data_IF_463044813610
#
_entry.id   IF_463044813610
#
_cell.length_a   1.000
_cell.length_b   1.000
_cell.length_c   1.000
_cell.angle_alpha   90.00
_cell.angle_beta   90.00
_cell.angle_gamma   90.00
#
_symmetry.space_group_name_H-M   'P 1'
#
loop_
_entity.id
_entity.type
_entity.pdbx_description
1 polymer ?
#
# COMPACT_ATOMS: atom_id res chain seq x y z
N UNK A 1 -72.33 -24.58 -60.23
CA UNK A 1 -71.88 -24.67 -58.87
C UNK A 1 -70.47 -25.08 -58.61
N UNK A 2 -69.50 -23.68 -58.23
CA UNK A 2 -69.73 -22.31 -57.82
C UNK A 2 -68.50 -21.81 -57.93
N UNK A 3 -68.53 -20.40 -58.25
CA UNK A 3 -67.65 -19.34 -58.89
C UNK A 3 -67.59 -18.58 -57.17
N UNK A 4 -65.78 -18.86 -56.68
CA UNK A 4 -65.70 -18.28 -55.33
C UNK A 4 -65.09 -16.90 -56.04
N UNK A 5 -65.68 -15.82 -56.05
CA UNK A 5 -64.96 -14.93 -55.92
C UNK A 5 -64.16 -14.29 -55.29
N UNK A 6 -62.88 -13.95 -55.20
CA UNK A 6 -61.96 -13.54 -53.99
C UNK A 6 -61.64 -12.42 -54.21
N UNK A 7 -62.55 -11.62 -53.47
CA UNK A 7 -62.65 -9.83 -53.23
C UNK A 7 -63.01 -9.60 -52.16
N UNK A 8 -61.82 -9.54 -51.20
CA UNK A 8 -62.24 -8.68 -49.92
C UNK A 8 -60.56 -8.99 -49.48
N UNK A 9 -58.95 -8.64 -49.49
CA UNK A 9 -58.14 -8.41 -48.81
C UNK A 9 -57.15 -7.40 -49.19
N UNK A 10 -57.49 -6.23 -49.81
CA UNK A 10 -56.74 -5.58 -50.08
C UNK A 10 -56.34 -4.27 -49.10
N UNK A 11 -57.46 -3.88 -48.40
CA UNK A 11 -57.60 -2.55 -47.37
C UNK A 11 -57.06 -2.95 -45.68
N UNK A 12 -56.75 -4.61 -45.64
CA UNK A 12 -56.44 -4.86 -44.62
C UNK A 12 -54.75 -4.85 -44.64
N UNK A 13 -54.16 -5.70 -45.63
CA UNK A 13 -52.98 -5.41 -46.07
C UNK A 13 -52.26 -4.35 -45.98
N UNK A 14 -52.31 -2.76 -46.14
CA UNK A 14 -51.62 -1.86 -46.11
C UNK A 14 -51.33 -1.43 -44.83
N UNK A 15 -52.85 -1.69 -43.99
CA UNK A 15 -52.40 -1.18 -42.45
C UNK A 15 -51.49 -1.82 -41.92
N UNK A 16 -51.54 -3.09 -42.07
CA UNK A 16 -50.43 -4.06 -41.47
C UNK A 16 -49.05 -3.53 -41.70
N UNK A 17 -48.54 -3.25 -42.77
CA UNK A 17 -47.77 -3.25 -43.29
C UNK A 17 -47.22 -1.53 -42.74
N UNK A 18 -48.08 -0.80 -42.85
CA UNK A 18 -47.49 0.55 -42.21
C UNK A 18 -46.87 0.35 -40.39
N UNK A 19 -47.73 -0.27 -39.72
CA UNK A 19 -47.52 -0.83 -38.69
C UNK A 19 -46.59 -1.57 -38.30
N UNK A 20 -46.30 -2.81 -38.81
CA UNK A 20 -44.65 -2.92 -39.05
C UNK A 20 -43.92 -2.56 -39.51
N UNK A 21 -43.70 -1.27 -40.41
CA UNK A 21 -42.78 -0.20 -40.78
C UNK A 21 -42.85 0.75 -39.99
N UNK A 22 -43.64 1.56 -39.15
CA UNK A 22 -43.54 2.13 -37.66
C UNK A 22 -42.92 1.35 -36.57
N UNK A 23 -43.23 0.13 -36.40
CA UNK A 23 -42.63 -0.73 -35.07
C UNK A 23 -40.72 -1.22 -35.75
N UNK A 24 -40.58 -1.33 -37.05
CA UNK A 24 -39.22 -1.41 -37.47
C UNK A 24 -38.36 -0.07 -37.33
N UNK A 25 -39.13 1.33 -37.48
CA UNK A 25 -38.66 2.40 -37.13
C UNK A 25 -37.95 3.00 -35.39
N UNK A 26 -39.12 2.59 -34.98
CA UNK A 26 -39.24 2.70 -33.76
C UNK A 26 -38.12 1.47 -32.43
N UNK A 27 -37.60 0.39 -33.67
CA UNK A 27 -37.00 -0.09 -33.12
C UNK A 27 -35.66 0.22 -33.22
N UNK A 28 -35.56 0.67 -34.56
CA UNK A 28 -33.87 1.34 -35.05
C UNK A 28 -33.93 2.79 -34.17
N UNK A 29 -34.93 3.36 -33.50
CA UNK A 29 -34.47 4.32 -32.68
C UNK A 29 -34.00 4.09 -31.28
N UNK A 30 -34.65 3.29 -30.73
CA UNK A 30 -34.44 2.48 -29.48
C UNK A 30 -33.28 1.54 -29.93
N UNK A 31 -32.54 1.00 -30.84
CA UNK A 31 -31.45 -0.29 -30.22
C UNK A 31 -30.09 1.02 -30.78
N UNK A 32 -30.58 2.39 -31.74
CA UNK A 32 -29.90 3.41 -31.60
C UNK A 32 -29.28 4.26 -30.31
N UNK A 33 -29.97 4.37 -30.05
CA UNK A 33 -30.24 4.71 -28.57
C UNK A 33 -29.27 4.24 -27.48
N UNK A 34 -29.90 2.62 -27.34
CA UNK A 34 -29.34 1.75 -26.70
C UNK A 34 -27.56 1.55 -26.90
N UNK A 35 -27.66 1.68 -28.14
CA UNK A 35 -25.97 0.98 -28.60
C UNK A 35 -25.23 2.59 -28.13
N UNK A 36 -25.94 3.69 -28.68
CA UNK A 36 -25.38 5.29 -27.61
C UNK A 36 -24.93 5.33 -25.60
N UNK A 37 -26.00 4.77 -25.50
CA UNK A 37 -26.07 4.49 -23.87
C UNK A 37 -25.11 3.62 -23.42
N UNK A 38 -25.02 2.38 -24.35
CA UNK A 38 -24.01 1.40 -23.86
C UNK A 38 -22.28 2.01 -24.20
N UNK A 39 -22.10 2.31 -25.09
CA UNK A 39 -21.02 2.84 -25.65
C UNK A 39 -20.47 4.00 -24.31
N UNK A 40 -21.19 4.58 -23.88
CA UNK A 40 -21.43 6.06 -23.02
C UNK A 40 -21.24 5.32 -21.56
N UNK A 41 -21.56 4.66 -21.06
CA UNK A 41 -21.17 3.88 -20.23
C UNK A 41 -20.13 2.97 -20.09
N UNK A 42 -19.53 2.42 -21.18
CA UNK A 42 -18.19 2.01 -20.99
C UNK A 42 -17.40 2.74 -21.14
N UNK A 43 -17.27 4.02 -21.92
CA UNK A 43 -16.14 5.24 -21.84
C UNK A 43 -15.89 5.59 -20.16
N UNK A 44 -17.46 5.96 -19.43
CA UNK A 44 -17.47 6.69 -18.39
C UNK A 44 -16.29 5.49 -17.47
N UNK A 45 -16.90 3.94 -17.67
CA UNK A 45 -16.08 3.22 -16.62
C UNK A 45 -14.57 3.17 -16.93
N UNK A 46 -14.45 3.40 -18.60
CA UNK A 46 -12.75 3.94 -18.51
C UNK A 46 -12.21 4.53 -18.07
N UNK A 47 -13.01 6.20 -18.17
CA UNK A 47 -12.43 7.32 -17.42
C UNK A 47 -12.03 7.15 -16.10
N UNK A 48 -12.69 6.48 -15.65
CA UNK A 48 -12.96 6.18 -13.93
C UNK A 48 -11.47 5.02 -13.92
N UNK A 49 -11.89 4.52 -14.74
CA UNK A 49 -10.26 3.10 -13.96
C UNK A 49 -9.11 4.38 -14.64
N UNK A 50 -8.83 4.98 -15.64
CA UNK A 50 -7.60 5.86 -15.67
C UNK A 50 -7.31 6.97 -14.16
N UNK A 51 -8.54 7.87 -14.00
CA UNK A 51 -8.45 8.59 -12.80
C UNK A 51 -7.91 7.54 -11.49
N UNK A 52 -8.51 6.22 -11.23
CA UNK A 52 -8.29 5.77 -9.98
C UNK A 52 -7.21 4.93 -9.99
N UNK A 53 -6.15 4.70 -11.30
CA UNK A 53 -4.57 4.27 -11.90
C UNK A 53 -4.10 5.47 -11.95
N UNK A 54 -4.38 6.58 -11.80
CA UNK A 54 -3.10 7.96 -12.23
C UNK A 54 -3.72 8.22 -10.24
N UNK A 55 -4.78 8.72 -9.26
CA UNK A 55 -4.79 8.47 -8.17
C UNK A 55 -3.70 7.59 -7.34
N UNK A 56 -4.11 6.16 -7.88
CA UNK A 56 -2.75 5.38 -7.34
C UNK A 56 -1.52 5.66 -7.79
N UNK A 57 -1.00 5.79 -8.66
CA UNK A 57 0.08 6.26 -8.68
C UNK A 57 0.82 7.19 -8.35
N UNK A 58 -0.20 8.27 -7.74
CA UNK A 58 0.51 9.48 -7.70
C UNK A 58 0.61 9.32 -5.58
N UNK A 59 -0.72 8.32 -5.24
CA UNK A 59 -0.25 8.01 -4.17
C UNK A 59 0.82 6.96 -3.33
N UNK A 60 0.75 6.11 -4.47
CA UNK A 60 2.33 5.08 -4.40
C UNK A 60 3.44 5.78 -4.24
N UNK A 61 3.23 7.40 -5.46
CA UNK A 61 5.20 7.67 -5.23
C UNK A 61 4.70 8.83 -3.90
N UNK A 62 3.87 9.27 -3.47
CA UNK A 62 3.49 9.82 -2.10
C UNK A 62 4.34 9.16 -1.48
N UNK A 63 3.68 8.05 -1.16
CA UNK A 63 4.29 6.96 -0.30
C UNK A 63 5.33 6.59 -0.04
N UNK A 64 6.22 6.50 -1.22
CA UNK A 64 7.90 6.27 -1.40
C UNK A 64 8.41 7.16 -1.03
N UNK A 65 8.36 8.33 -0.82
CA UNK A 65 9.00 9.80 -0.88
C UNK A 65 8.79 9.92 0.91
N UNK A 66 7.61 9.29 1.05
CA UNK A 66 7.83 9.32 2.94
C UNK A 66 8.40 8.24 3.64
N UNK A 67 8.47 6.66 2.74
CA UNK A 67 9.21 5.75 3.38
C UNK A 67 10.74 6.32 3.55
N UNK A 68 11.19 7.05 2.16
CA UNK A 68 12.82 7.54 1.89
C UNK A 68 13.20 8.28 2.83
N UNK A 69 12.25 9.09 2.68
CA UNK A 69 12.52 10.25 4.61
C UNK A 69 12.42 9.99 5.74
N UNK A 70 12.14 8.58 5.99
CA UNK A 70 11.83 7.98 7.14
C UNK A 70 13.25 7.33 7.51
N UNK A 71 13.38 6.34 6.46
CA UNK A 71 14.40 5.88 6.31
C UNK A 71 15.74 6.46 6.72
N UNK A 72 15.84 7.89 5.93
CA UNK A 72 17.05 8.92 6.28
C UNK A 72 17.20 9.16 7.71
N UNK A 73 16.04 9.48 7.96
CA UNK A 73 15.69 9.99 9.52
C UNK A 73 16.73 8.59 10.23
N UNK A 74 15.96 7.39 10.47
CA UNK A 74 15.94 6.52 10.91
C UNK A 74 18.00 6.19 10.82
N UNK A 75 18.61 6.26 9.02
CA UNK A 75 19.85 5.82 9.60
C UNK A 75 20.63 7.01 10.34
N UNK A 76 20.12 8.35 10.28
CA UNK A 76 20.92 9.16 10.92
C UNK A 76 20.79 8.91 13.04
N UNK A 77 19.52 8.85 13.47
CA UNK A 77 18.86 8.03 14.46
C UNK A 77 19.94 7.06 15.06
N UNK A 78 20.19 6.28 13.62
CA UNK A 78 21.30 4.84 14.01
C UNK A 78 22.66 5.40 14.24
N UNK A 79 22.99 6.13 13.76
CA UNK A 79 24.48 6.59 13.55
C UNK A 79 24.49 7.23 15.25
N UNK A 80 23.53 8.24 15.44
CA UNK A 80 24.01 9.12 16.69
C UNK A 80 23.82 8.00 17.90
N UNK A 81 22.85 7.17 17.59
CA UNK A 81 23.10 5.91 18.73
C UNK A 81 24.15 5.10 18.89
N UNK A 82 24.85 5.14 18.18
CA UNK A 82 26.15 4.13 17.97
C UNK A 82 27.39 4.89 18.13
N UNK A 83 27.28 6.33 18.05
CA UNK A 83 28.12 7.29 18.56
C UNK A 83 28.07 7.33 20.12
N UNK A 84 26.92 7.34 20.90
CA UNK A 84 26.32 7.34 21.83
C UNK A 84 26.77 6.07 22.74
N UNK A 85 26.76 4.84 22.08
CA UNK A 85 27.48 3.39 22.61
C UNK A 85 28.57 3.30 22.86
N UNK A 86 29.64 3.92 21.57
CA UNK A 86 31.00 3.97 22.10
C UNK A 86 31.47 4.88 22.70
N UNK A 87 30.70 6.09 23.07
CA UNK A 87 30.90 6.81 23.91
C UNK A 87 31.02 5.94 25.67
N UNK A 88 29.80 5.79 25.50
CA UNK A 88 29.72 4.79 26.94
C UNK A 88 30.35 3.67 27.19
N UNK A 89 30.57 2.93 26.67
CA UNK A 89 31.59 1.54 25.79
C UNK A 89 33.38 2.34 26.70
N UNK A 90 33.54 3.25 26.03
CA UNK A 90 34.65 4.21 26.77
C UNK A 90 34.42 4.45 28.05
N UNK A 91 33.62 5.41 28.65
CA UNK A 91 33.29 6.29 29.89
C UNK A 91 33.35 4.44 30.79
N UNK A 92 32.94 3.95 30.24
CA UNK A 92 32.67 2.21 31.17
C UNK A 92 33.75 1.65 31.41
N UNK A 93 34.49 1.44 30.35
CA UNK A 93 35.93 1.01 30.25
C UNK A 93 36.99 1.99 31.53
N UNK A 94 37.26 3.13 31.25
CA UNK A 94 37.65 3.96 32.46
C UNK A 94 37.25 3.55 33.71
N UNK A 95 36.08 3.70 33.94
CA UNK A 95 35.34 3.63 35.39
C UNK A 95 36.10 2.32 35.85
N UNK A 96 35.87 0.59 34.96
CA UNK A 96 36.60 -0.09 34.97
C UNK A 96 37.81 -0.37 35.53
N UNK A 97 38.48 0.49 34.97
CA UNK A 97 39.99 1.09 34.95
C UNK A 97 40.33 1.31 36.36
N UNK A 98 40.03 2.99 36.69
CA UNK A 98 39.99 3.71 37.84
C UNK A 98 39.49 2.66 39.43
N UNK A 99 37.90 1.54 39.12
CA UNK A 99 37.88 0.39 40.18
C UNK A 99 38.74 -0.49 40.44
N UNK A 100 39.37 -0.61 38.97
CA UNK A 100 40.64 -1.47 39.16
C UNK A 100 41.77 -1.30 39.84
N UNK A 101 42.18 -0.27 40.16
CA UNK A 101 42.46 0.91 41.01
C UNK A 101 42.72 0.31 41.87
N UNK A 102 41.38 0.93 42.37
CA UNK A 102 41.15 1.36 43.92
C UNK A 102 40.92 -0.12 44.43
N UNK A 103 40.77 -0.73 44.03
CA UNK A 103 40.30 -2.65 44.44
C UNK A 103 41.97 -2.66 44.91
N UNK A 104 42.78 -2.45 44.48
CA UNK A 104 44.54 -2.50 44.36
C UNK A 104 44.97 -2.17 45.52
N UNK A 105 44.46 -0.70 45.42
CA UNK A 105 44.31 0.18 46.57
C UNK A 105 43.99 -0.20 48.23
N UNK A 106 42.62 -1.09 48.13
CA UNK A 106 41.62 -1.49 49.49
C UNK A 106 42.57 -2.47 49.36
N UNK A 107 43.06 -3.47 48.88
CA UNK A 107 44.33 -4.70 49.13
C UNK A 107 45.38 -4.55 49.91
N UNK A 108 46.06 -3.11 49.46
CA UNK A 108 47.46 -2.49 50.29
C UNK A 108 47.03 -1.85 51.21
N UNK A 109 45.46 -0.91 51.60
CA UNK A 109 45.28 -0.47 52.70
C UNK A 109 44.79 -0.90 53.84
N UNK A 110 43.92 -1.63 53.87
CA UNK A 110 43.28 -2.78 54.42
C UNK A 110 41.83 -1.78 54.43
N UNK A 111 41.96 -0.86 54.15
CA UNK A 111 40.50 0.11 54.48
C UNK A 111 39.21 -0.36 53.10
N UNK A 112 37.93 -1.10 53.61
CA UNK A 112 37.09 -1.18 52.54
C UNK A 112 36.73 0.35 51.59
N UNK A 113 36.32 -0.05 50.59
CA UNK A 113 35.73 0.96 49.65
C UNK A 113 34.88 0.84 49.29
N UNK A 114 33.86 1.85 49.05
CA UNK A 114 32.29 1.29 48.35
C UNK A 114 32.86 1.73 47.32
N UNK A 115 33.04 0.72 46.38
CA UNK A 115 32.79 0.77 44.70
C UNK A 115 31.98 0.49 43.93
N UNK A 116 30.96 1.56 43.43
CA UNK A 116 29.79 1.56 42.37
C UNK A 116 30.37 0.61 41.10
N UNK A 117 29.23 -0.09 40.94
CA UNK A 117 29.23 -0.97 39.77
C UNK A 117 28.34 -0.30 38.64
N UNK A 118 28.64 0.10 37.16
CA UNK A 118 27.48 0.79 36.50
C UNK A 118 26.83 -0.78 36.07
N UNK A 119 25.43 -0.87 36.34
CA UNK A 119 24.62 -2.13 36.11
C UNK A 119 24.72 -2.26 34.17
N UNK A 120 24.72 -3.81 34.17
CA UNK A 120 24.76 -4.26 33.04
C UNK A 120 23.49 -4.13 31.66
N UNK A 121 22.55 -3.47 31.81
CA UNK A 121 21.19 -3.29 31.39
C UNK A 121 21.18 -2.13 30.48
N UNK A 122 22.65 -1.03 30.85
CA UNK A 122 22.94 0.58 30.34
C UNK A 122 23.89 -0.14 29.28
N UNK A 123 24.41 -1.39 29.29
CA UNK A 123 25.38 -2.04 28.27
C UNK A 123 24.78 -2.47 27.16
N UNK A 124 23.32 -2.70 27.18
CA UNK A 124 22.60 -3.31 26.24
C UNK A 124 21.23 -3.49 26.53
N UNK A 125 20.78 -2.07 26.42
CA UNK A 125 19.13 -1.92 26.60
C UNK A 125 18.55 -2.36 25.45
N UNK A 126 18.21 -2.76 24.28
CA UNK A 126 17.41 -3.40 23.22
C UNK A 126 18.01 -4.65 21.95
N UNK A 127 18.65 -5.35 22.97
CA UNK A 127 19.11 -6.53 22.38
C UNK A 127 17.80 -7.75 22.39
N UNK A 128 16.88 -7.66 22.71
CA UNK A 128 15.27 -8.37 23.55
C UNK A 128 14.35 -8.38 21.59
N UNK A 129 15.11 -6.78 20.49
CA UNK A 129 14.52 -7.39 19.26
C UNK A 129 15.52 -7.79 18.09
N UNK A 130 16.32 -8.94 18.47
CA UNK A 130 16.47 -9.13 16.94
C UNK A 130 15.40 -9.17 15.89
N UNK A 131 14.93 -8.15 15.42
CA UNK A 131 14.02 -8.50 14.05
C UNK A 131 14.58 -9.10 13.31
N UNK A 132 13.77 -10.01 13.00
CA UNK A 132 13.92 -10.95 12.11
C UNK A 132 13.86 -10.36 10.68
N UNK A 133 14.30 -10.43 9.40
CA UNK A 133 14.10 -9.92 8.41
C UNK A 133 12.96 -10.58 8.26
N UNK A 134 11.27 -9.22 8.06
CA UNK A 134 10.23 -9.60 7.18
C UNK A 134 10.70 -9.70 5.72
N UNK A 135 11.03 -11.18 5.60
CA UNK A 135 10.97 -11.37 4.09
C UNK A 135 9.74 -11.60 3.32
N UNK A 136 9.44 -9.80 2.72
CA UNK A 136 8.17 -9.78 2.32
C UNK A 136 8.56 -10.75 0.83
N UNK A 137 7.60 -11.91 1.11
CA UNK A 137 7.51 -12.80 -0.32
C UNK A 137 6.35 -12.06 -1.34
N UNK A 138 7.17 -11.34 -2.22
CA UNK A 138 6.57 -11.21 -3.57
C UNK A 138 6.29 -12.47 -4.40
N UNK A 139 6.07 -13.17 -3.94
CA UNK A 139 6.29 -14.50 -5.14
C UNK A 139 3.94 -14.77 -5.03
N UNK A 140 3.45 -13.91 -5.06
CA UNK A 140 2.19 -14.75 -5.17
C UNK A 140 1.44 -13.30 -5.95
N UNK A 141 1.65 -12.56 -6.80
CA UNK A 141 0.72 -11.31 -7.91
C UNK A 141 0.52 -11.76 -8.84
N UNK A 142 0.90 -12.60 -9.45
CA UNK A 142 0.78 -13.27 -10.78
C UNK A 142 0.59 -15.02 -11.15
N UNK A 143 -0.74 -14.92 -10.86
CA UNK A 143 -1.61 -16.18 -11.95
C UNK A 143 -3.37 -15.92 -12.35
#
# INVERSE_FOLDING_TARGET
MASTSNQSNRSTSSSEEEIVDERKRKRMISNRESARRSRQRKQQHLDELVNKAAHLKEENARITMQTNMIMERFLRLDSENAVLRAQLAELTGRLQSVNSVLRMVEEFSGVDMDIQEIPDPLMRPWQMCSAQPIIASSACMFE
#
